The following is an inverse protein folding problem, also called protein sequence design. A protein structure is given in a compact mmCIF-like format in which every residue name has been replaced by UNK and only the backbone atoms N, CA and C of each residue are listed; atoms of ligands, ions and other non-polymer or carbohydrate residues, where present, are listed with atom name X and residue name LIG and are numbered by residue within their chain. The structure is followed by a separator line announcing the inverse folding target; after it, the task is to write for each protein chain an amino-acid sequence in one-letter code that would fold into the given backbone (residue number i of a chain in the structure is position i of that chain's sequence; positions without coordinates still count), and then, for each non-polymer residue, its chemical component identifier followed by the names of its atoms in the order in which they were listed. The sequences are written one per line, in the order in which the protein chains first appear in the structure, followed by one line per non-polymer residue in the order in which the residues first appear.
data_IF_219708166733
#
_entry.id   IF_219708166733
#
_cell.length_a   1.000
_cell.length_b   1.000
_cell.length_c   1.000
_cell.angle_alpha   90.00
_cell.angle_beta   90.00
_cell.angle_gamma   90.00
#
_symmetry.space_group_name_H-M   'P 1'
#
loop_
_entity.id
_entity.type
_entity.pdbx_description
1 polymer ?
#
# COMPACT_ATOMS: atom_id res chain seq x y z
N UNK A 1 -10.74 8.30 -13.00
CA UNK A 1 -10.88 8.24 -11.47
C UNK A 1 -9.20 9.30 -10.80
N UNK A 2 -9.45 10.26 -10.16
CA UNK A 2 -8.84 10.67 -9.26
C UNK A 2 -8.42 9.56 -8.22
N UNK A 3 -6.83 9.31 -8.05
CA UNK A 3 -6.77 8.63 -7.05
C UNK A 3 -4.60 8.35 -7.25
N UNK A 4 -4.47 7.02 -6.24
CA UNK A 4 -3.49 6.63 -6.55
C UNK A 4 -3.51 6.16 -8.33
N UNK A 5 -2.05 5.87 -9.30
CA UNK A 5 -2.04 6.22 -10.36
C UNK A 5 -2.54 4.16 -10.68
N UNK A 6 -3.31 3.89 -11.22
CA UNK A 6 -3.00 2.59 -11.66
C UNK A 6 -3.94 1.73 -13.08
N UNK A 7 -3.50 1.01 -13.50
CA UNK A 7 -3.59 0.56 -14.84
C UNK A 7 -3.86 -1.07 -14.80
N UNK A 8 -4.63 -1.60 -16.04
CA UNK A 8 -5.10 -2.93 -15.76
C UNK A 8 -3.88 -3.51 -16.68
N UNK A 9 -3.60 -4.34 -16.55
CA UNK A 9 -2.66 -5.12 -17.04
C UNK A 9 -1.30 -6.04 -16.62
N UNK A 10 -0.63 -6.66 -16.93
CA UNK A 10 0.75 -7.68 -16.05
C UNK A 10 1.92 -6.68 -15.98
N UNK A 11 1.45 -5.33 -16.31
CA UNK A 11 2.89 -4.29 -16.37
C UNK A 11 2.84 -3.90 -14.74
N UNK A 12 3.40 -3.28 -14.36
CA UNK A 12 3.99 -2.63 -13.03
C UNK A 12 3.27 -1.07 -13.13
N UNK A 13 3.07 -0.63 -12.13
CA UNK A 13 2.11 0.56 -12.01
C UNK A 13 3.32 1.31 -10.86
N UNK A 14 3.30 1.24 -9.20
CA UNK A 14 3.53 1.66 -8.47
C UNK A 14 5.01 0.88 -8.23
N UNK A 15 5.58 1.12 -7.73
CA UNK A 15 7.41 1.37 -7.28
C UNK A 15 7.70 1.58 -6.17
N UNK A 16 8.19 0.68 -5.28
CA UNK A 16 7.92 0.98 -4.08
C UNK A 16 6.88 1.36 -2.75
N UNK A 17 7.00 2.07 -1.74
CA UNK A 17 5.64 2.70 -1.03
C UNK A 17 5.54 3.72 -1.93
N UNK A 18 4.58 4.19 -1.87
CA UNK A 18 4.20 5.38 -2.12
C UNK A 18 3.42 5.87 -1.09
N UNK A 19 3.37 7.35 -0.62
CA UNK A 19 2.13 7.82 0.41
C UNK A 19 1.37 8.91 -0.29
N UNK A 20 0.15 8.91 0.22
CA UNK A 20 -0.86 9.88 -0.25
C UNK A 20 -0.69 11.49 0.04
N UNK A 21 -0.78 12.44 -0.40
CA UNK A 21 -0.54 13.73 -0.12
C UNK A 21 -1.48 14.15 0.41
N UNK A 22 -2.63 13.98 0.57
CA UNK A 22 -3.71 14.72 1.80
C UNK A 22 -3.48 13.87 3.07
N UNK A 23 -3.47 14.02 4.11
CA UNK A 23 -4.02 13.18 5.64
C UNK A 23 -5.19 13.70 5.41
N UNK A 24 -5.93 12.81 6.63
CA UNK A 24 -7.20 12.95 6.41
C UNK A 24 -7.23 13.16 7.93
N UNK A 25 -7.63 14.04 8.90
CA UNK A 25 -7.89 14.05 10.36
C UNK A 25 -9.73 13.34 10.29
N UNK A 26 -9.60 12.30 11.14
CA UNK A 26 -10.56 12.00 11.70
C UNK A 26 -10.55 12.13 13.19
N UNK A 27 -12.21 12.18 14.26
CA UNK A 27 -12.26 12.33 15.49
C UNK A 27 -12.67 10.63 15.98
N UNK A 28 -11.56 9.70 16.32
CA UNK A 28 -12.12 8.64 17.18
C UNK A 28 -13.44 8.65 17.67
N UNK A 29 -14.35 7.52 17.97
CA UNK A 29 -15.11 7.55 19.31
C UNK A 29 -14.85 7.71 20.41
N UNK A 30 -13.64 7.51 20.64
CA UNK A 30 -13.27 8.16 21.90
C UNK A 30 -12.88 9.82 22.34
N UNK A 31 -13.09 10.57 21.26
CA UNK A 31 -13.09 11.80 21.33
C UNK A 31 -11.44 12.55 20.84
N UNK A 32 -10.65 11.30 20.12
CA UNK A 32 -9.18 11.70 19.83
C UNK A 32 -9.11 12.00 18.68
N UNK A 33 -8.11 13.03 18.16
CA UNK A 33 -7.82 13.21 16.73
C UNK A 33 -6.47 12.23 16.18
N UNK A 34 -6.84 12.14 15.41
CA UNK A 34 -5.77 11.11 14.64
C UNK A 34 -5.61 11.51 13.16
N UNK A 35 -4.55 11.50 12.56
CA UNK A 35 -4.10 11.67 11.28
C UNK A 35 -4.53 10.13 10.60
N UNK A 36 -4.81 9.64 9.10
CA UNK A 36 -5.28 9.05 8.54
C UNK A 36 -4.08 9.23 7.23
N UNK A 37 -3.38 8.35 6.98
CA UNK A 37 -2.68 8.62 6.09
C UNK A 37 -2.56 6.73 4.93
N UNK A 38 -2.71 6.89 3.95
CA UNK A 38 -3.36 6.27 3.10
C UNK A 38 -1.84 5.97 1.91
N UNK A 39 -1.66 4.40 2.32
CA UNK A 39 0.24 3.74 1.69
C UNK A 39 -0.59 3.04 0.59
N UNK A 40 0.03 3.44 -0.47
CA UNK A 40 -0.46 2.17 -1.64
C UNK A 40 1.73 1.83 -2.60
N UNK A 41 1.33 0.48 -2.35
CA UNK A 41 2.77 -0.63 -2.24
C UNK A 41 2.76 -1.48 -3.41
N UNK A 42 3.90 -1.16 -4.11
CA UNK A 42 4.26 -2.31 -5.19
C UNK A 42 3.97 -3.79 -5.44
N UNK A 43 2.89 -4.26 -5.84
CA UNK A 43 2.87 -5.67 -5.99
C UNK A 43 4.01 -6.12 -5.71
N UNK A 44 3.85 -7.88 -5.15
CA UNK A 44 4.19 -8.80 -5.01
C UNK A 44 4.56 -9.93 -6.40
N UNK A 45 5.90 -10.18 -6.83
CA UNK A 45 6.00 -11.07 -8.12
C UNK A 45 5.44 -10.32 -9.80
N UNK A 46 6.16 -9.33 -9.35
CA UNK A 46 6.28 -8.68 -11.01
C UNK A 46 7.59 -9.29 -11.87
N UNK A 47 7.59 -9.52 -13.21
CA UNK A 47 8.42 -9.76 -14.02
C UNK A 47 9.94 -9.36 -14.06
N UNK A 48 10.28 -8.05 -12.87
CA UNK A 48 11.73 -7.75 -12.83
C UNK A 48 11.36 -7.62 -11.33
N UNK A 49 11.14 -8.15 -10.54
CA UNK A 49 11.87 -7.52 -8.64
C UNK A 49 12.17 -8.92 -8.29
N UNK A 50 13.44 -8.74 -7.63
CA UNK A 50 13.27 -10.03 -6.89
C UNK A 50 12.77 -10.30 -6.23
N UNK A 51 12.61 -11.52 -5.39
CA UNK A 51 12.40 -12.30 -4.46
C UNK A 51 12.50 -11.55 -2.66
N UNK A 52 13.45 -11.10 -3.24
CA UNK A 52 14.57 -9.79 -1.86
C UNK A 52 14.00 -8.74 -1.89
N UNK A 53 13.39 -7.91 -3.37
CA UNK A 53 13.23 -6.84 -3.30
C UNK A 53 11.41 -6.43 -2.45
N UNK A 54 10.85 -7.49 -3.13
CA UNK A 54 9.29 -8.45 -2.74
C UNK A 54 9.37 -8.28 -0.90
N UNK A 55 10.00 -9.05 -0.74
CA UNK A 55 9.84 -8.84 0.76
C UNK A 55 10.03 -8.28 1.55
N UNK A 56 11.61 -6.96 1.02
CA UNK A 56 11.36 -6.35 1.94
C UNK A 56 10.35 -5.20 2.12
N UNK A 57 9.74 -4.34 0.67
CA UNK A 57 8.62 -3.89 0.31
C UNK A 57 7.62 -4.12 1.31
N UNK A 58 7.54 -5.70 1.52
CA UNK A 58 6.31 -6.11 1.98
C UNK A 58 6.42 -5.73 3.83
N UNK A 59 8.08 -6.45 3.87
CA UNK A 59 8.19 -6.22 5.70
C UNK A 59 8.13 -4.82 5.91
N UNK A 60 8.80 -3.49 5.18
CA UNK A 60 8.38 -2.70 5.60
C UNK A 60 7.25 -1.45 5.57
N UNK A 61 6.30 -1.90 4.39
CA UNK A 61 4.74 -1.70 4.37
C UNK A 61 3.97 -2.09 5.93
N UNK A 62 4.38 -3.54 6.27
CA UNK A 62 3.77 -4.23 7.61
C UNK A 62 4.63 -3.79 8.90
N UNK A 63 5.81 -3.40 8.82
CA UNK A 63 6.11 -2.62 9.78
C UNK A 63 5.44 -1.14 10.38
N UNK A 64 5.53 -0.57 9.19
CA UNK A 64 5.18 1.10 9.37
C UNK A 64 3.50 1.27 8.91
N UNK A 65 2.78 0.23 8.80
CA UNK A 65 1.20 0.24 8.82
C UNK A 65 0.77 -0.04 10.20
N UNK A 66 0.00 0.63 10.62
CA UNK A 66 -1.48 0.20 11.70
C UNK A 66 -1.89 -1.24 11.15
N UNK A 67 -2.24 -0.74 9.99
CA UNK A 67 -3.39 -1.83 9.25
C UNK A 67 -2.66 -2.00 8.13
N UNK A 68 -2.24 -3.38 7.46
CA UNK A 68 -1.71 -4.15 6.64
C UNK A 68 -3.53 -4.41 5.37
N UNK A 69 -3.47 -4.07 4.43
CA UNK A 69 -4.69 -4.93 3.87
C UNK A 69 -3.54 -5.98 2.65
N UNK A 70 -3.95 -7.21 2.68
CA UNK A 70 -3.05 -7.94 2.32
C UNK A 70 -3.90 -8.42 0.99
N UNK A 71 -4.14 -8.04 -0.29
CA UNK A 71 -5.01 -8.22 -1.55
C UNK A 71 -4.55 -9.03 -2.42
N UNK A 72 -5.26 -10.18 -1.92
CA UNK A 72 -4.89 -11.59 -3.03
C UNK A 72 -6.00 -11.80 -3.85
N UNK A 73 -5.82 -12.36 -5.24
CA UNK A 73 -6.56 -12.83 -5.81
C UNK A 73 -7.23 -14.05 -5.96
N UNK A 74 -8.10 -14.62 -6.00
CA UNK A 74 -8.33 -16.12 -5.84
C UNK A 74 -8.14 -16.49 -4.58
N UNK A 75 -8.29 -17.83 -4.05
CA UNK A 75 -7.76 -19.05 -3.53
C UNK A 75 -6.43 -19.54 -3.96
N UNK A 76 -5.73 -19.26 -2.52
CA UNK A 76 -4.25 -20.23 -2.73
C UNK A 76 -4.89 -21.62 -2.92
#
# INVERSE_FOLDING_TARGET
LEGFCWKGGSERVTAGILMWSDIYIATTPSGTEVAIILLDTQGTFDSNSTVCDCATIFALSTMVSSVQVYNLSQNI
#
